data_IF_285067892189
#
_entry.id   IF_285067892189
#
_cell.length_a   1.000
_cell.length_b   1.000
_cell.length_c   1.000
_cell.angle_alpha   90.00
_cell.angle_beta   90.00
_cell.angle_gamma   90.00
#
_symmetry.space_group_name_H-M   'P 1'
#
loop_
_entity.id
_entity.type
_entity.pdbx_description
1 polymer ?
#
# COMPACT_ATOMS: atom_id res chain seq x y z
N UNK A 1 -8.11 11.26 30.25
CA UNK A 1 -6.76 10.54 30.32
C UNK A 1 -6.34 10.76 28.58
N UNK A 2 -7.52 10.73 27.70
CA UNK A 2 -7.52 10.88 26.18
C UNK A 2 -7.58 12.68 25.90
N UNK A 3 -7.70 13.16 26.36
CA UNK A 3 -7.99 15.06 25.71
C UNK A 3 -6.27 14.99 25.82
N UNK A 4 -5.56 14.62 26.34
CA UNK A 4 -3.86 15.16 26.62
C UNK A 4 -3.15 14.49 25.57
N UNK A 5 -3.55 13.70 24.96
CA UNK A 5 -2.66 12.96 24.09
C UNK A 5 -2.86 13.34 22.83
N UNK A 6 -3.35 14.11 22.37
CA UNK A 6 -3.02 14.57 20.55
C UNK A 6 -2.25 15.32 19.95
N UNK A 7 -2.47 16.04 20.82
CA UNK A 7 -0.61 16.63 20.30
C UNK A 7 0.87 16.93 20.86
N UNK A 8 0.95 15.80 22.25
CA UNK A 8 1.82 15.68 22.43
C UNK A 8 3.01 14.94 21.46
N UNK A 9 4.34 15.95 21.44
CA UNK A 9 5.68 16.02 20.65
C UNK A 9 6.23 13.89 21.58
N UNK A 10 5.95 13.06 20.90
CA UNK A 10 7.03 12.00 21.50
C UNK A 10 7.85 11.47 20.00
N UNK A 11 9.56 11.28 20.43
CA UNK A 11 10.20 10.39 19.96
C UNK A 11 9.89 8.99 18.80
N UNK A 12 9.25 8.76 20.09
CA UNK A 12 8.18 7.81 18.56
C UNK A 12 7.40 6.39 19.61
N UNK A 13 6.79 6.08 19.32
CA UNK A 13 6.05 4.66 19.58
C UNK A 13 5.92 3.10 19.26
N UNK A 14 6.88 2.06 19.43
CA UNK A 14 6.80 0.75 18.43
C UNK A 14 6.56 -0.22 19.67
N UNK A 15 6.31 -1.37 19.03
CA UNK A 15 6.40 -2.39 20.01
C UNK A 15 7.41 -2.96 21.07
N UNK A 16 7.94 -2.86 20.87
CA UNK A 16 9.44 -3.53 21.58
C UNK A 16 10.47 -3.03 20.96
N UNK A 17 11.47 -1.93 21.32
CA UNK A 17 12.25 -1.24 20.89
C UNK A 17 13.71 -2.08 20.98
N UNK A 18 13.40 -2.94 21.92
CA UNK A 18 14.95 -4.07 21.69
C UNK A 18 15.35 -4.99 20.64
N UNK A 19 14.55 -5.10 19.57
CA UNK A 19 14.46 -5.70 18.83
C UNK A 19 15.04 -5.01 17.09
N UNK A 20 15.84 -3.57 17.71
CA UNK A 20 16.20 -3.11 16.78
C UNK A 20 17.73 -3.51 16.29
N UNK A 21 18.11 -4.13 17.01
CA UNK A 21 19.30 -4.89 16.54
C UNK A 21 18.98 -5.93 15.18
N UNK A 22 18.31 -6.79 15.84
CA UNK A 22 17.59 -7.82 14.67
C UNK A 22 16.85 -7.12 13.36
N UNK A 23 16.37 -5.81 13.55
CA UNK A 23 15.83 -5.22 12.63
C UNK A 23 16.96 -4.75 11.89
N UNK A 24 18.10 -4.29 11.84
CA UNK A 24 19.23 -3.69 11.53
C UNK A 24 20.09 -4.50 10.50
N UNK A 25 20.00 -5.50 10.72
CA UNK A 25 20.33 -6.95 10.09
C UNK A 25 19.85 -7.09 8.57
N UNK A 26 18.17 -7.24 9.31
CA UNK A 26 17.33 -7.42 8.15
C UNK A 26 17.53 -6.47 6.99
N UNK A 27 17.45 -5.28 7.87
CA UNK A 27 17.66 -3.98 6.99
C UNK A 27 18.71 -4.21 5.78
N UNK A 28 20.16 -4.24 6.39
CA UNK A 28 21.33 -4.29 5.84
C UNK A 28 21.13 -5.66 4.31
N UNK A 29 20.57 -6.96 4.98
CA UNK A 29 20.54 -7.35 4.04
C UNK A 29 19.68 -6.89 2.67
N UNK A 30 18.14 -6.30 3.37
CA UNK A 30 17.50 -5.54 2.07
C UNK A 30 17.86 -4.43 1.16
N UNK A 31 19.49 -3.60 1.83
CA UNK A 31 19.81 -2.51 1.05
C UNK A 31 20.69 -3.44 -0.36
N UNK A 32 21.06 -4.43 -0.04
CA UNK A 32 21.70 -5.09 -1.02
C UNK A 32 20.77 -6.23 -2.17
N UNK A 33 19.18 -5.93 -2.06
CA UNK A 33 18.61 -6.51 -2.62
C UNK A 33 17.75 -5.00 -3.26
N UNK A 34 18.28 -4.28 -2.79
CA UNK A 34 17.39 -2.54 -3.08
C UNK A 34 18.06 -1.85 -3.88
N UNK A 35 18.77 -2.36 -5.19
CA UNK A 35 19.92 -1.36 -5.86
C UNK A 35 19.53 -0.04 -6.57
N UNK A 36 18.09 0.36 -6.55
CA UNK A 36 17.62 1.53 -7.23
C UNK A 36 17.92 2.51 -6.08
N UNK A 37 17.28 2.39 -4.61
CA UNK A 37 17.25 3.20 -3.28
C UNK A 37 19.04 3.31 -3.04
N UNK A 38 19.89 2.34 -3.03
CA UNK A 38 21.07 2.71 -2.66
C UNK A 38 21.74 3.25 -3.80
N UNK A 39 21.67 3.39 -5.42
CA UNK A 39 22.04 4.43 -6.24
C UNK A 39 21.48 5.67 -6.27
N UNK A 40 20.08 5.87 -5.38
CA UNK A 40 19.76 7.28 -5.17
C UNK A 40 20.93 8.13 -4.04
N UNK A 41 21.39 6.68 -3.15
CA UNK A 41 21.93 7.83 -1.93
C UNK A 41 23.12 8.05 -2.63
N UNK A 42 23.99 7.31 -3.25
CA UNK A 42 25.17 7.31 -3.76
C UNK A 42 25.18 8.76 -4.76
N UNK A 43 24.14 8.59 -5.49
CA UNK A 43 24.14 10.04 -6.74
C UNK A 43 23.82 11.11 -5.60
N UNK A 44 22.97 11.49 -5.22
CA UNK A 44 22.23 12.60 -4.22
C UNK A 44 22.81 12.58 -2.74
N UNK A 45 23.43 11.69 -1.75
CA UNK A 45 24.39 11.77 -0.79
C UNK A 45 24.74 13.11 -0.31
N UNK A 46 26.00 13.37 -1.35
CA UNK A 46 26.34 14.80 -1.12
C UNK A 46 25.37 16.51 -1.39
N UNK A 47 24.64 16.43 -2.51
CA UNK A 47 24.00 17.41 -3.14
C UNK A 47 22.66 17.80 -1.77
N UNK A 48 22.14 16.48 -1.31
CA UNK A 48 21.11 16.34 -0.46
C UNK A 48 19.69 17.10 -0.91
N UNK A 49 19.23 17.03 -2.40
CA UNK A 49 17.70 17.36 -2.70
C UNK A 49 17.15 17.81 -2.14
N UNK A 50 16.95 16.91 -0.90
CA UNK A 50 15.22 17.16 -0.01
C UNK A 50 15.72 17.84 1.47
N UNK A 51 17.41 18.52 1.60
CA UNK A 51 17.20 19.28 2.83
C UNK A 51 16.33 20.05 3.23
N UNK A 52 16.06 20.49 4.33
CA UNK A 52 14.75 21.02 4.94
C UNK A 52 13.45 20.46 4.35
N UNK A 53 13.25 19.38 3.95
CA UNK A 53 11.74 18.84 3.90
C UNK A 53 11.68 18.16 5.01
N UNK A 54 10.27 18.05 5.46
CA UNK A 54 9.71 17.41 6.26
C UNK A 54 8.63 16.73 5.81
N UNK A 55 9.58 15.24 5.96
CA UNK A 55 8.31 14.38 5.04
C UNK A 55 8.18 13.53 6.06
N UNK A 56 6.35 13.20 6.06
CA UNK A 56 5.87 12.31 6.65
C UNK A 56 4.98 11.14 5.97
N UNK A 57 5.23 10.22 6.37
CA UNK A 57 5.32 8.51 5.62
C UNK A 57 4.03 8.37 6.59
N UNK A 58 3.02 7.56 5.47
CA UNK A 58 2.02 6.48 5.64
C UNK A 58 2.03 5.28 5.06
N UNK A 59 2.99 4.77 5.44
CA UNK A 59 3.50 3.31 4.16
C UNK A 59 3.58 2.22 5.23
N UNK A 60 3.24 1.27 5.00
CA UNK A 60 3.79 -0.11 5.46
C UNK A 60 4.75 -0.03 6.89
N UNK A 61 4.65 -0.21 7.26
CA UNK A 61 6.60 -0.43 8.21
C UNK A 61 7.59 -1.31 7.91
N UNK A 62 7.87 -1.67 6.94
CA UNK A 62 8.46 -3.14 7.00
C UNK A 62 9.66 -3.06 6.54
N UNK A 63 10.62 -4.00 6.44
CA UNK A 63 11.77 -3.55 6.30
C UNK A 63 12.20 -2.71 4.92
N UNK A 64 11.62 -3.23 4.04
CA UNK A 64 12.41 -2.73 2.68
C UNK A 64 11.56 -1.12 3.46
N UNK A 65 10.73 -0.60 3.51
CA UNK A 65 10.19 1.29 4.29
C UNK A 65 11.07 1.30 5.00
N UNK A 66 12.05 0.88 5.63
CA UNK A 66 13.06 0.95 6.35
C UNK A 66 14.58 1.15 5.67
N UNK A 67 14.44 1.14 4.46
CA UNK A 67 15.35 1.31 3.63
C UNK A 67 14.83 2.38 2.75
N UNK A 68 13.83 2.77 2.43
CA UNK A 68 13.39 3.64 1.88
C UNK A 68 13.53 5.15 3.10
N UNK A 69 12.68 4.70 4.14
CA UNK A 69 13.16 6.16 4.92
C UNK A 69 14.79 6.33 5.22
N UNK A 70 15.52 5.78 5.38
CA UNK A 70 16.92 6.06 5.27
C UNK A 70 17.44 6.57 4.30
N UNK A 71 16.75 6.53 3.26
CA UNK A 71 17.36 7.07 1.84
C UNK A 71 16.75 8.08 2.08
N UNK A 72 15.76 8.49 2.15
CA UNK A 72 14.90 10.20 2.50
C UNK A 72 15.78 11.29 3.56
N UNK A 73 16.50 10.11 4.35
CA UNK A 73 17.06 10.97 5.41
C UNK A 73 19.03 10.99 5.23
N UNK A 74 19.25 10.24 4.49
CA UNK A 74 20.46 10.14 3.47
C UNK A 74 20.77 11.86 2.55
N UNK A 75 19.35 11.96 2.03
CA UNK A 75 19.02 12.73 0.90
C UNK A 75 18.96 14.18 1.61
N UNK A 76 18.66 14.44 2.89
CA UNK A 76 18.74 15.53 3.80
C UNK A 76 17.01 15.40 4.08
N UNK A 77 16.21 15.14 4.22
CA UNK A 77 15.13 15.00 4.50
C UNK A 77 14.70 14.56 6.57
N UNK A 78 13.96 15.54 6.78
CA UNK A 78 13.43 15.10 8.50
C UNK A 78 12.45 14.42 8.27
N UNK A 79 12.31 13.39 8.83
CA UNK A 79 11.17 12.05 8.15
C UNK A 79 10.25 11.62 9.71
N UNK A 80 9.31 11.36 9.72
CA UNK A 80 8.26 10.92 10.52
C UNK A 80 7.55 9.72 10.00
N UNK A 81 7.20 8.70 10.44
CA UNK A 81 6.28 7.62 9.85
C UNK A 81 5.51 6.76 10.40
N UNK A 82 4.21 6.72 9.98
CA UNK A 82 3.50 5.21 10.54
C UNK A 82 3.02 4.53 9.50
N UNK A 83 2.51 3.21 9.64
CA UNK A 83 2.02 2.59 8.77
C UNK A 83 0.53 2.68 7.83
N UNK A 84 0.59 2.63 7.04
CA UNK A 84 -1.07 2.35 6.66
C UNK A 84 -1.73 1.58 7.13
N UNK A 85 -1.55 0.07 7.34
CA UNK A 85 -2.39 -0.97 8.13
C UNK A 85 -1.94 -1.22 9.47
N UNK A 86 -2.86 -1.52 9.80
CA UNK A 86 -2.68 -2.29 11.68
C UNK A 86 -2.28 -3.66 11.73
N UNK A 87 -1.74 -4.39 10.29
CA UNK A 87 -1.37 -5.28 10.36
C UNK A 87 0.25 -5.87 9.84
N UNK A 88 0.25 -4.64 9.33
CA UNK A 88 1.96 -4.91 8.55
C UNK A 88 2.53 -4.18 8.71
N UNK A 89 3.07 -3.96 9.84
CA UNK A 89 4.07 -3.39 10.71
C UNK A 89 4.76 -4.53 10.84
N UNK A 90 6.38 -4.58 10.53
CA UNK A 90 7.04 -5.18 10.97
C UNK A 90 7.86 -4.79 12.18
N UNK A 91 7.88 -5.34 13.73
CA UNK A 91 8.30 -4.32 15.01
C UNK A 91 9.31 -4.27 14.97
N UNK A 92 10.33 -5.32 14.19
CA UNK A 92 11.83 -5.03 14.24
C UNK A 92 12.56 -4.37 12.98
N UNK A 93 11.22 -3.96 12.12
CA UNK A 93 12.08 -2.77 11.61
C UNK A 93 11.71 -1.44 11.61
N UNK A 94 10.37 -1.13 12.39
CA UNK A 94 10.01 0.20 13.05
C UNK A 94 10.59 -0.04 14.71
N UNK A 95 11.25 -0.85 15.76
CA UNK A 95 12.17 -0.59 16.61
C UNK A 95 13.75 -0.42 15.64
N UNK A 96 14.31 -0.71 14.72
CA UNK A 96 15.54 -0.21 14.27
C UNK A 96 15.23 1.52 13.91
N UNK A 97 14.42 1.27 12.89
CA UNK A 97 14.35 3.07 12.58
C UNK A 97 13.73 3.87 13.84
N UNK A 98 13.45 3.70 15.10
CA UNK A 98 13.08 4.47 15.76
C UNK A 98 14.29 4.56 16.84
N UNK A 99 15.55 3.32 16.69
CA UNK A 99 16.74 3.21 17.85
C UNK A 99 17.67 4.07 16.75
N UNK A 100 17.60 4.36 14.98
CA UNK A 100 18.54 5.55 14.42
C UNK A 100 18.13 6.76 14.79
N UNK A 101 16.66 7.27 15.13
CA UNK A 101 16.58 8.60 15.82
C UNK A 101 15.41 9.13 14.73
N UNK A 102 14.57 8.35 14.29
CA UNK A 102 13.46 8.84 13.28
C UNK A 102 12.42 8.32 13.91
N UNK A 103 11.45 9.47 14.28
CA UNK A 103 10.27 9.39 14.77
C UNK A 103 9.06 8.28 13.79
N UNK A 104 8.57 7.08 14.93
CA UNK A 104 8.08 6.20 14.14
C UNK A 104 6.78 5.90 14.96
N UNK A 105 5.68 5.79 14.68
CA UNK A 105 4.33 5.40 15.42
C UNK A 105 3.96 3.96 14.39
N UNK A 106 4.41 3.10 14.90
CA UNK A 106 4.11 2.07 14.09
C UNK A 106 4.10 0.50 15.05
N UNK A 107 3.59 -0.22 14.73
CA UNK A 107 3.00 -1.94 15.40
C UNK A 107 2.22 -2.63 14.85
N UNK A 108 2.63 -4.17 15.13
CA UNK A 108 1.64 -4.91 14.41
C UNK A 108 0.44 -5.28 15.25
N UNK A 109 -0.93 -5.34 14.85
CA UNK A 109 -1.83 -4.98 15.88
C UNK A 109 -2.05 -3.88 16.33
N UNK A 110 -2.24 -2.88 15.85
CA UNK A 110 -2.76 -1.53 16.31
C UNK A 110 -4.08 -2.04 16.34
N UNK A 111 -4.94 -1.34 17.07
CA UNK A 111 -6.54 -0.92 17.10
C UNK A 111 -6.67 0.25 16.29
N UNK A 112 -7.62 0.34 15.63
CA UNK A 112 -8.09 1.60 14.59
C UNK A 112 -8.03 3.07 15.20
N UNK A 113 -8.47 3.37 16.79
CA UNK A 113 -8.18 4.48 17.45
C UNK A 113 -6.41 4.64 18.12
N UNK A 114 -5.37 3.27 17.89
CA UNK A 114 -3.97 3.27 17.61
C UNK A 114 -3.92 4.21 16.16
N UNK A 115 -4.15 3.61 15.13
CA UNK A 115 -3.80 3.63 13.98
C UNK A 115 -3.66 5.01 13.11
N UNK A 116 -5.20 5.85 13.77
CA UNK A 116 -5.28 7.30 13.60
C UNK A 116 -4.31 7.96 14.82
N UNK A 117 -4.26 7.34 15.80
CA UNK A 117 -3.37 8.27 16.60
C UNK A 117 -1.71 8.06 16.11
N UNK A 118 -1.36 7.32 15.50
CA UNK A 118 0.14 7.07 14.94
C UNK A 118 -0.17 7.89 14.02
N UNK A 119 -1.12 8.27 12.98
CA UNK A 119 -0.89 9.04 11.86
C UNK A 119 -1.61 10.53 12.25
N UNK A 120 -1.67 10.57 13.21
CA UNK A 120 -1.77 12.17 13.47
C UNK A 120 -0.53 12.63 13.93
N UNK A 121 0.28 11.44 14.99
CA UNK A 121 1.65 11.75 15.54
C UNK A 121 3.10 12.20 13.90
N UNK A 122 2.89 11.35 13.19
CA UNK A 122 3.63 11.34 12.19
C UNK A 122 3.21 12.26 11.64
N UNK A 123 2.01 13.08 11.27
CA UNK A 123 1.92 14.49 10.86
C UNK A 123 2.18 15.46 12.16
N UNK A 124 2.82 15.02 13.14
CA UNK A 124 3.26 16.39 14.13
C UNK A 124 4.80 16.82 14.42
N UNK A 125 5.45 17.77 13.33
CA UNK A 125 6.51 18.12 13.11
C UNK A 125 7.25 18.68 14.91
N UNK A 126 8.22 19.03 15.31
CA UNK A 126 8.69 19.97 16.44
C UNK A 126 7.92 21.60 15.54
N UNK A 127 7.56 21.66 16.89
CA UNK A 127 7.33 23.32 16.44
C UNK A 127 5.47 23.41 15.99
N UNK A 128 5.16 22.55 16.23
CA UNK A 128 3.49 22.74 15.59
C UNK A 128 3.30 22.57 14.48
N UNK A 129 4.19 22.18 13.53
CA UNK A 129 4.35 22.27 12.33
C UNK A 129 4.19 21.25 11.64
N UNK A 130 3.50 21.17 10.32
CA UNK A 130 2.74 19.60 9.54
C UNK A 130 4.13 19.09 8.84
N UNK A 131 4.14 18.58 7.72
CA UNK A 131 5.09 18.14 6.26
C UNK A 131 4.93 19.19 5.71
N UNK A 132 5.90 19.04 4.94
CA UNK A 132 6.31 19.87 3.89
C UNK A 132 5.76 19.02 2.57
N UNK A 133 6.08 17.74 2.13
CA UNK A 133 5.92 16.47 1.54
C UNK A 133 5.37 15.42 2.11
N UNK A 134 4.30 14.53 1.99
CA UNK A 134 3.65 13.21 1.60
C UNK A 134 4.04 11.95 1.18
N UNK A 135 4.93 10.73 1.94
CA UNK A 135 4.43 9.73 1.21
C UNK A 135 3.14 8.92 1.40
N UNK A 136 2.05 8.90 0.87
CA UNK A 136 1.09 7.74 1.39
C UNK A 136 0.25 6.65 0.64
N UNK A 137 0.06 5.54 0.86
CA UNK A 137 -0.15 4.85 0.69
C UNK A 137 -1.95 4.06 0.81
N UNK A 138 -2.83 3.77 0.40
CA UNK A 138 -4.28 4.35 0.32
C UNK A 138 -5.17 5.57 0.53
N UNK A 139 -4.19 7.10 0.79
CA UNK A 139 -4.85 7.87 0.96
C UNK A 139 -5.22 8.79 2.11
N UNK A 140 -5.11 7.69 3.75
CA UNK A 140 -5.56 8.28 4.84
C UNK A 140 -4.73 9.37 5.65
N UNK A 141 -3.44 9.31 5.40
CA UNK A 141 -2.59 10.95 5.85
C UNK A 141 -3.64 12.00 4.82
N UNK A 142 -3.75 11.91 3.60
CA UNK A 142 -4.25 12.66 2.34
C UNK A 142 -5.67 13.48 3.64
N UNK A 143 -6.20 12.34 3.53
CA UNK A 143 -7.71 12.08 3.88
C UNK A 143 -7.84 12.85 5.40
N UNK A 144 -6.89 12.87 6.38
CA UNK A 144 -7.44 13.37 7.72
C UNK A 144 -6.99 14.64 7.33
N UNK A 145 -5.77 14.99 6.61
CA UNK A 145 -5.76 16.47 6.30
C UNK A 145 -7.11 17.09 5.96
N UNK A 146 -7.45 16.73 4.27
CA UNK A 146 -8.64 17.47 3.84
C UNK A 146 -10.00 17.86 4.50
N UNK A 147 -10.34 15.98 5.16
CA UNK A 147 -11.24 15.73 6.37
C UNK A 147 -11.24 16.96 7.46
N UNK A 148 -9.82 17.01 8.27
CA UNK A 148 -9.34 18.38 9.22
C UNK A 148 -9.94 19.50 8.84
N UNK A 149 -9.14 19.97 7.29
CA UNK A 149 -9.34 21.18 6.93
C UNK A 149 -10.70 21.41 6.56
N UNK A 150 -11.92 20.52 6.69
CA UNK A 150 -13.25 21.02 6.26
C UNK A 150 -13.80 21.19 7.07
N UNK A 151 -13.43 20.58 8.68
CA UNK A 151 -13.97 20.47 9.66
C UNK A 151 -13.95 21.81 10.80
N UNK A 152 -12.69 22.28 9.85
CA UNK A 152 -12.44 23.70 10.68
C UNK A 152 -13.27 24.84 10.21
N UNK A 153 -13.91 25.06 8.78
CA UNK A 153 -14.92 25.60 8.38
C UNK A 153 -16.52 25.22 8.90
N UNK A 154 -16.19 23.40 8.84
CA UNK A 154 -17.95 23.63 8.97
C UNK A 154 -17.35 22.03 9.94
N UNK A 155 -18.00 22.39 11.56
CA UNK A 155 -17.47 21.45 12.21
C UNK A 155 -18.77 20.25 12.24
N UNK A 156 -19.90 20.54 11.74
CA UNK A 156 -21.21 18.99 11.58
C UNK A 156 -20.74 18.07 10.92
N UNK A 157 -19.64 17.84 9.80
CA UNK A 157 -19.09 17.33 8.78
C UNK A 157 -19.05 15.74 9.72
N UNK A 158 -18.66 16.28 11.18
CA UNK A 158 -18.00 15.29 11.83
C UNK A 158 -18.78 14.77 13.00
N UNK A 159 -20.21 15.03 12.59
CA UNK A 159 -20.92 14.49 13.67
C UNK A 159 -22.15 13.88 12.53
N UNK A 160 -21.89 13.13 11.30
CA UNK A 160 -23.12 12.97 10.46
C UNK A 160 -22.82 11.65 10.86
N UNK A 161 -24.08 10.60 10.84
CA UNK A 161 -24.25 9.16 11.49
C UNK A 161 -22.71 8.63 10.50
N UNK A 162 -22.17 7.95 10.89
CA UNK A 162 -21.20 6.92 10.46
C UNK A 162 -21.20 5.37 10.79
N UNK A 163 -21.32 4.38 10.12
CA UNK A 163 -21.10 3.07 10.55
C UNK A 163 -20.04 1.98 10.90
N UNK A 164 -18.98 3.32 9.46
CA UNK A 164 -17.74 2.23 9.79
C UNK A 164 -16.72 2.70 10.85
N UNK A 165 -16.13 1.37 11.57
CA UNK A 165 -15.35 2.04 12.79
C UNK A 165 -14.59 2.62 12.77
N UNK A 166 -14.07 2.45 10.94
CA UNK A 166 -12.49 3.39 10.89
C UNK A 166 -13.07 4.82 10.59
N UNK A 167 -14.10 5.23 10.32
CA UNK A 167 -14.68 6.88 10.41
C UNK A 167 -15.28 6.91 11.31
N UNK A 168 -15.40 6.21 12.12
CA UNK A 168 -16.05 6.54 13.62
C UNK A 168 -14.94 7.07 14.50
N UNK A 169 -13.95 6.63 14.23
CA UNK A 169 -12.14 6.41 15.32
C UNK A 169 -11.75 7.86 14.41
N UNK A 170 -11.95 8.09 13.39
CA UNK A 170 -11.38 9.15 12.26
C UNK A 170 -11.85 10.63 13.15
N UNK A 171 -13.19 10.54 13.26
CA UNK A 171 -14.03 11.72 13.79
C UNK A 171 -14.03 11.88 14.79
N UNK A 172 -13.52 10.86 15.64
CA UNK A 172 -13.32 11.43 16.83
C UNK A 172 -11.99 11.82 17.32
N UNK A 173 -11.08 11.53 16.30
CA UNK A 173 -9.50 12.04 16.59
C UNK A 173 -9.56 13.19 16.13
N UNK A 174 -10.58 14.17 15.16
CA UNK A 174 -10.30 15.22 14.30
C UNK A 174 -11.12 16.02 15.26
N UNK A 175 -12.44 15.92 16.02
CA UNK A 175 -13.09 16.59 17.22
C UNK A 175 -11.94 17.11 17.99
N UNK A 176 -11.38 15.75 18.38
CA UNK A 176 -9.81 16.35 19.43
C UNK A 176 -9.03 17.21 19.54
N UNK A 177 -8.25 17.49 18.06
CA UNK A 177 -7.43 17.81 16.88
C UNK A 177 -8.92 19.58 16.91
N UNK A 178 -9.93 19.67 16.33
CA UNK A 178 -10.53 21.07 16.33
C UNK A 178 -10.96 21.43 17.87
N UNK A 179 -10.89 21.11 18.27
CA UNK A 179 -10.69 21.70 19.95
C UNK A 179 -9.63 22.32 20.45
N UNK A 180 -8.52 22.01 20.29
CA UNK A 180 -7.36 21.95 20.94
C UNK A 180 -6.80 22.68 20.08
N UNK A 181 -6.69 22.99 18.42
CA UNK A 181 -6.18 23.75 17.92
C UNK A 181 -6.79 23.92 16.55
N UNK A 182 -8.22 24.89 16.76
CA UNK A 182 -9.22 24.92 15.51
C UNK A 182 -8.42 25.28 14.54
N UNK A 183 -7.14 25.83 13.79
CA UNK A 183 -6.77 26.05 12.57
C UNK A 183 -5.73 25.12 12.25
N UNK A 184 -5.45 24.63 13.06
CA UNK A 184 -4.17 23.40 12.50
C UNK A 184 -3.96 23.16 11.30
N UNK A 185 -5.36 22.40 10.69
CA UNK A 185 -5.51 21.87 9.10
C UNK A 185 -4.73 22.76 8.08
N UNK A 186 -5.59 24.30 8.53
CA UNK A 186 -5.20 24.97 7.35
C UNK A 186 -3.67 25.34 7.50
N UNK A 187 -3.20 25.18 8.43
CA UNK A 187 -1.40 25.51 8.42
C UNK A 187 -0.93 24.12 7.87
N UNK A 188 -1.63 23.33 8.31
CA UNK A 188 -0.47 21.98 7.32
C UNK A 188 -0.80 21.81 5.96
N UNK A 189 -2.13 22.42 5.90
CA UNK A 189 -2.33 22.30 3.97
C UNK A 189 -1.39 23.14 2.95
N UNK A 190 -1.60 24.70 4.24
CA UNK A 190 -0.63 25.84 3.34
C UNK A 190 0.80 25.35 3.48
N UNK A 191 1.46 24.65 4.17
CA UNK A 191 2.77 23.90 3.96
C UNK A 191 3.32 23.27 2.97
N UNK A 192 2.36 21.92 2.59
CA UNK A 192 2.34 20.85 1.52
C UNK A 192 2.49 21.86 0.69
N UNK A 193 3.39 21.04 -0.17
CA UNK A 193 3.99 21.11 -1.28
C UNK A 193 3.05 19.82 -2.23
N UNK A 194 3.04 18.45 -1.93
CA UNK A 194 2.30 17.46 -2.34
C UNK A 194 2.64 16.26 -1.93
N UNK A 195 2.11 15.64 -2.51
CA UNK A 195 1.76 13.96 -1.78
C UNK A 195 2.04 12.92 -2.71
N UNK A 196 3.18 11.82 -2.92
CA UNK A 196 3.23 10.78 -3.24
C UNK A 196 2.36 9.43 -3.20
N UNK A 197 1.29 9.14 -3.98
CA UNK A 197 0.64 8.17 -3.32
C UNK A 197 1.15 6.44 -4.30
N UNK A 198 1.13 5.62 -3.44
CA UNK A 198 1.30 4.39 -3.59
C UNK A 198 0.71 3.34 -4.47
N UNK A 199 -0.47 3.97 -4.23
CA UNK A 199 -1.26 2.23 -4.53
C UNK A 199 -2.53 2.91 -5.15
N UNK A 200 -3.50 1.96 -6.50
CA UNK A 200 -4.12 2.36 -7.04
C UNK A 200 -5.75 2.71 -5.89
N UNK A 201 -6.18 2.48 -4.91
CA UNK A 201 -7.13 2.64 -4.01
C UNK A 201 -6.88 4.14 -3.81
N UNK A 202 -5.33 4.98 -3.12
CA UNK A 202 -5.56 5.86 -2.72
C UNK A 202 -5.47 6.67 -3.87
N UNK A 203 -5.13 6.36 -5.26
CA UNK A 203 -4.81 7.28 -6.70
C UNK A 203 -6.07 7.40 -6.58
N UNK A 204 -7.50 6.69 -6.62
CA UNK A 204 -8.51 6.83 -7.26
C UNK A 204 -8.68 8.04 -6.31
N UNK A 205 -8.77 8.10 -5.11
CA UNK A 205 -9.44 8.89 -4.08
C UNK A 205 -8.76 10.68 -4.85
N UNK A 206 -7.45 10.78 -4.90
CA UNK A 206 -7.06 12.15 -5.38
C UNK A 206 -7.63 12.25 -6.63
N UNK A 207 -7.40 11.33 -7.43
CA UNK A 207 -8.79 12.10 -8.89
C UNK A 207 -10.30 12.26 -8.35
N UNK A 208 -10.75 11.78 -7.81
CA UNK A 208 -12.04 12.14 -7.20
C UNK A 208 -11.97 13.59 -6.72
N UNK A 209 -11.21 13.85 -5.88
CA UNK A 209 -11.13 14.95 -5.20
C UNK A 209 -10.62 16.16 -6.00
N UNK A 210 -9.71 15.58 -6.94
CA UNK A 210 -9.52 16.75 -8.02
C UNK A 210 -10.76 17.05 -8.47
N UNK A 211 -11.59 16.38 -9.18
CA UNK A 211 -12.37 16.16 -9.74
C UNK A 211 -13.70 17.09 -9.07
N UNK A 212 -13.76 16.74 -7.51
CA UNK A 212 -14.62 17.60 -6.72
C UNK A 212 -14.40 19.26 -6.72
N UNK A 213 -13.11 19.36 -6.88
CA UNK A 213 -12.33 20.63 -6.96
C UNK A 213 -11.90 20.82 -5.23
N UNK A 214 -11.92 19.70 -4.52
CA UNK A 214 -11.67 19.69 -3.03
C UNK A 214 -10.41 19.28 -3.09
N UNK A 215 -9.33 18.83 -3.96
CA UNK A 215 -7.66 18.31 -3.45
C UNK A 215 -6.97 20.13 -3.16
N UNK A 216 -6.32 20.05 -2.17
CA UNK A 216 -5.36 20.80 -1.63
C UNK A 216 -4.39 21.32 -1.97
N UNK A 217 -3.69 20.46 -2.96
CA UNK A 217 -1.98 20.41 -2.73
C UNK A 217 -1.70 19.14 -4.04
N UNK A 218 -0.69 19.55 -4.69
CA UNK A 218 -0.24 18.56 -5.86
C UNK A 218 -0.25 17.05 -5.34
N UNK A 219 -0.58 16.25 -6.38
CA UNK A 219 -0.33 14.66 -5.99
C UNK A 219 0.36 14.09 -7.25
N UNK A 220 1.60 12.78 -6.86
CA UNK A 220 2.02 12.43 -7.72
C UNK A 220 1.73 11.08 -7.56
N UNK A 221 0.75 10.33 -8.81
CA UNK A 221 0.23 9.00 -8.81
C UNK A 221 1.53 7.77 -9.13
N UNK A 222 2.33 7.62 -8.03
CA UNK A 222 3.20 6.42 -8.50
C UNK A 222 2.84 5.53 -8.68
N UNK A 223 1.47 4.72 -8.56
CA UNK A 223 1.15 3.64 -8.46
C UNK A 223 0.61 3.15 -10.33
N UNK A 224 0.74 4.22 -10.95
CA UNK A 224 0.53 4.25 -12.49
C UNK A 224 2.00 4.70 -13.05
N UNK A 225 3.31 4.72 -12.13
CA UNK A 225 4.50 4.61 -12.99
C UNK A 225 4.68 3.23 -13.55
N UNK A 226 5.17 2.95 -15.06
CA UNK A 226 4.98 1.74 -15.21
C UNK A 226 6.06 0.76 -14.09
N UNK A 227 7.28 1.31 -13.92
CA UNK A 227 8.20 0.25 -12.94
C UNK A 227 7.91 0.09 -11.68
N UNK A 228 6.29 0.95 -11.21
CA UNK A 228 5.30 0.20 -9.85
C UNK A 228 4.47 -0.91 -10.05
N UNK A 229 3.66 -0.40 -11.54
CA UNK A 229 2.49 -1.00 -11.08
C UNK A 229 2.49 -2.06 -11.86
N UNK A 230 3.25 -2.16 -12.84
CA UNK A 230 3.63 -3.66 -13.84
C UNK A 230 4.93 -4.14 -13.14
N UNK A 231 5.71 -4.34 -12.24
CA UNK A 231 6.45 -4.71 -11.52
C UNK A 231 5.65 -5.27 -10.13
N UNK A 232 5.63 -3.92 -8.71
CA UNK A 232 4.81 -4.35 -7.78
C UNK A 232 3.62 -4.80 -7.71
N UNK A 233 2.58 -4.46 -8.04
CA UNK A 233 1.63 -4.84 -8.29
C UNK A 233 1.36 -6.36 -9.21
N UNK A 234 2.41 -6.81 -10.12
CA UNK A 234 2.17 -8.05 -10.65
C UNK A 234 3.19 -8.83 -10.18
N UNK A 235 4.45 -8.84 -10.09
CA UNK A 235 5.46 -9.69 -9.65
C UNK A 235 5.65 -9.83 -8.23
N UNK A 236 5.01 -8.71 -7.07
CA UNK A 236 4.70 -8.85 -5.95
C UNK A 236 4.00 -9.36 -5.42
N UNK A 237 2.77 -9.30 -5.98
CA UNK A 237 1.62 -9.77 -5.46
C UNK A 237 2.00 -11.49 -6.06
N UNK A 238 2.53 -11.83 -7.20
CA UNK A 238 3.15 -13.15 -7.90
C UNK A 238 3.87 -13.82 -6.83
N UNK A 239 4.67 -13.77 -5.96
CA UNK A 239 5.20 -13.87 -4.61
C UNK A 239 4.31 -14.09 -3.76
N UNK A 240 3.97 -13.23 -3.21
CA UNK A 240 3.38 -12.52 -1.41
C UNK A 240 2.35 -12.92 -1.28
N UNK A 241 1.54 -13.44 -2.37
CA UNK A 241 0.02 -14.50 -1.98
C UNK A 241 0.25 -15.20 -1.37
N UNK A 242 1.24 -16.15 -2.14
CA UNK A 242 1.68 -17.40 -2.13
C UNK A 242 2.36 -17.88 -0.37
N UNK A 243 3.12 -16.74 -0.30
CA UNK A 243 3.63 -16.43 1.00
C UNK A 243 2.70 -16.82 1.94
N UNK A 244 1.91 -15.72 2.05
CA UNK A 244 0.83 -15.19 3.29
C UNK A 244 0.33 -16.40 2.85
N UNK A 245 -0.56 -17.03 2.12
CA UNK A 245 -1.71 -18.40 2.18
C UNK A 245 -0.62 -19.66 2.87
N UNK A 246 0.54 -20.13 2.26
CA UNK A 246 1.17 -20.91 3.04
C UNK A 246 1.58 -20.80 4.67
N UNK A 247 2.27 -19.59 4.47
CA UNK A 247 2.46 -18.80 6.19
C UNK A 247 0.61 -19.27 7.43
N UNK A 248 0.09 -18.81 6.75
CA UNK A 248 -1.12 -19.21 7.48
C UNK A 248 -1.57 -20.76 7.38
N UNK A 249 -1.83 -21.22 6.44
CA UNK A 249 -2.31 -22.22 6.48
C UNK A 249 -1.79 -23.51 6.15
N UNK A 250 -0.66 -23.67 5.95
CA UNK A 250 0.51 -24.45 5.45
C UNK A 250 0.12 -25.46 4.54
N UNK A 251 -0.95 -24.61 3.68
CA UNK A 251 -2.05 -25.78 2.70
C UNK A 251 -1.08 -26.19 1.59
N UNK A 252 -1.19 -26.85 0.96
CA UNK A 252 -0.87 -27.64 -0.45
C UNK A 252 -1.41 -27.15 -1.43
N UNK A 253 -0.98 -25.70 -2.36
CA UNK A 253 -1.76 -25.03 -3.42
C UNK A 253 -2.00 -26.10 -4.46
N UNK A 254 -1.02 -26.86 -4.78
CA UNK A 254 -1.29 -27.93 -6.69
C UNK A 254 -2.13 -29.06 -5.79
N UNK A 255 -3.11 -28.78 -7.13
CA UNK A 255 -4.69 -29.75 -7.07
C UNK A 255 -5.78 -29.25 -6.92
N UNK A 256 -5.24 -28.00 -5.85
CA UNK A 256 -6.72 -27.19 -5.46
C UNK A 256 -7.27 -26.67 -6.98
N UNK A 257 -8.44 -25.59 -6.61
CA UNK A 257 -8.96 -24.65 -7.17
C UNK A 257 -9.27 -23.61 -6.44
N UNK A 258 -8.16 -22.53 -7.15
CA UNK A 258 -8.35 -21.09 -6.83
C UNK A 258 -9.15 -20.37 -7.43
N UNK A 259 -9.75 -19.36 -7.07
CA UNK A 259 -10.46 -18.60 -7.50
C UNK A 259 -9.75 -17.16 -6.70
N UNK A 260 -9.17 -16.11 -8.23
CA UNK A 260 -9.34 -15.02 -8.21
C UNK A 260 -10.03 -14.07 -8.90
N UNK A 261 -10.47 -13.58 -7.79
CA UNK A 261 -11.73 -11.51 -8.39
C UNK A 261 -10.79 -10.90 -8.63
N UNK A 262 -10.81 -10.52 -10.25
CA UNK A 262 -10.07 -9.60 -10.95
C UNK A 262 -8.83 -9.83 -11.34
N UNK A 263 -8.59 -9.67 -12.75
CA UNK A 263 -7.70 -9.93 -13.87
C UNK A 263 -6.86 -8.16 -13.93
N UNK A 264 -7.04 -6.97 -13.24
CA UNK A 264 -5.82 -6.15 -13.49
C UNK A 264 -4.53 -6.57 -12.99
N UNK A 265 -3.33 -6.00 -13.27
CA UNK A 265 -2.13 -6.22 -12.50
C UNK A 265 -1.75 -7.11 -11.45
N UNK A 266 -2.85 -6.51 -10.07
CA UNK A 266 -2.70 -7.90 -9.34
C UNK A 266 -2.99 -9.46 -9.38
N UNK A 267 -4.58 -9.28 -9.99
CA UNK A 267 -5.08 -10.30 -10.43
C UNK A 267 -4.16 -10.90 -11.49
N UNK A 268 -3.69 -10.51 -12.73
CA UNK A 268 -2.60 -11.29 -13.21
C UNK A 268 -1.79 -12.21 -12.27
N UNK A 269 -1.01 -10.93 -11.27
CA UNK A 269 0.15 -11.52 -10.76
C UNK A 269 -0.29 -12.96 -9.72
N UNK A 270 -1.55 -12.78 -9.19
CA UNK A 270 -1.89 -13.93 -8.33
C UNK A 270 -2.44 -15.18 -9.05
N UNK A 271 -2.77 -15.19 -10.40
CA UNK A 271 -3.63 -16.09 -11.12
C UNK A 271 -2.19 -17.04 -11.73
N UNK A 272 -1.13 -16.09 -12.34
CA UNK A 272 0.25 -16.65 -12.65
C UNK A 272 1.02 -17.52 -11.43
N UNK A 273 0.67 -16.85 -10.18
CA UNK A 273 1.24 -17.75 -8.79
C UNK A 273 0.55 -19.05 -8.64
N UNK A 274 -0.43 -19.15 -8.52
CA UNK A 274 -1.27 -20.16 -8.36
C UNK A 274 -1.23 -21.36 -9.27
N UNK A 275 -1.26 -20.72 -10.75
CA UNK A 275 -1.11 -22.01 -11.51
C UNK A 275 0.57 -22.58 -11.24
N UNK A 276 1.05 -21.36 -11.08
CA UNK A 276 2.39 -21.95 -11.39
C UNK A 276 2.52 -23.31 -10.13
N UNK A 277 1.97 -22.86 -8.83
CA UNK A 277 2.20 -24.09 -8.14
C UNK A 277 1.65 -25.06 -8.15
N UNK A 278 1.03 -25.39 -9.64
CA UNK A 278 -0.45 -26.81 -10.10
C UNK A 278 -1.67 -26.64 -9.25
N UNK A 279 -2.53 -24.99 -9.03
CA UNK A 279 -3.86 -24.61 -9.13
C UNK A 279 -4.78 -25.06 -10.67
N UNK A 280 -5.75 -25.43 -10.41
CA UNK A 280 -6.49 -24.99 -11.26
C UNK A 280 -7.36 -23.41 -11.03
N UNK A 281 -7.07 -22.68 -11.82
CA UNK A 281 -7.72 -21.29 -11.53
C UNK A 281 -8.28 -20.84 -12.07
N UNK A 282 -9.37 -20.50 -11.13
CA UNK A 282 -10.61 -19.26 -11.52
C UNK A 282 -10.89 -18.41 -11.82
N UNK A 283 -10.91 -17.26 -12.84
CA UNK A 283 -10.65 -16.16 -12.84
C UNK A 283 -12.54 -15.05 -12.38
N UNK A 284 -12.72 -14.50 -11.86
CA UNK A 284 -14.13 -13.61 -11.93
C UNK A 284 -13.65 -12.10 -12.51
N UNK A 285 -14.03 -11.19 -13.57
CA UNK A 285 -14.01 -10.23 -13.85
C UNK A 285 -14.83 -9.30 -14.59
N UNK A 286 -15.00 -7.97 -14.56
CA UNK A 286 -16.20 -7.12 -14.96
C UNK A 286 -15.45 -6.70 -16.32
N UNK A 287 -14.30 -6.19 -16.35
CA UNK A 287 -14.00 -5.57 -17.57
C UNK A 287 -13.77 -6.31 -18.56
N UNK A 288 -14.38 -6.49 -19.73
CA UNK A 288 -14.22 -7.12 -21.03
C UNK A 288 -12.96 -7.56 -21.65
N UNK A 289 -12.15 -6.37 -21.58
CA UNK A 289 -10.61 -6.58 -22.08
C UNK A 289 -9.83 -7.35 -20.96
N UNK A 290 -9.97 -7.32 -19.97
CA UNK A 290 -9.14 -8.20 -18.98
C UNK A 290 -9.84 -9.41 -18.75
N UNK A 291 -11.14 -9.70 -19.10
CA UNK A 291 -11.66 -11.14 -19.19
C UNK A 291 -11.14 -11.76 -20.31
N UNK A 292 -11.06 -10.78 -21.31
CA UNK A 292 -10.70 -11.94 -22.26
C UNK A 292 -9.19 -11.94 -22.58
N UNK A 293 -8.09 -11.36 -21.98
CA UNK A 293 -6.64 -11.78 -21.77
C UNK A 293 -6.65 -12.69 -21.02
N UNK A 294 -7.31 -12.42 -19.89
CA UNK A 294 -7.66 -14.20 -18.87
C UNK A 294 -7.58 -15.35 -19.51
N UNK A 295 -8.89 -15.69 -20.62
CA UNK A 295 -9.17 -15.93 -21.41
C UNK A 295 -7.80 -16.92 -21.99
N UNK A 296 -6.97 -15.89 -23.24
CA UNK A 296 -6.09 -15.81 -23.62
C UNK A 296 -4.81 -16.45 -22.98
N UNK A 297 -4.54 -16.15 -21.89
CA UNK A 297 -4.22 -16.90 -21.19
C UNK A 297 -4.13 -18.74 -20.59
N UNK A 298 -5.54 -18.42 -20.93
CA UNK A 298 -5.75 -20.07 -20.92
C UNK A 298 -6.82 -20.66 -19.21
N UNK A 299 -6.90 -19.29 -18.72
CA UNK A 299 -8.02 -19.06 -17.31
C UNK A 299 -9.20 -19.35 -17.70
N UNK A 300 -10.20 -20.17 -16.96
CA UNK A 300 -11.39 -20.06 -17.32
C UNK A 300 -12.27 -18.68 -16.65
N UNK A 301 -12.69 -18.35 -16.96
CA UNK A 301 -13.29 -16.44 -16.53
C UNK A 301 -14.83 -17.45 -16.67
N UNK A 302 -15.67 -17.08 -14.90
CA UNK A 302 -16.31 -17.55 -14.65
C UNK A 302 -17.05 -16.24 -13.57
N UNK A 303 -18.93 -16.66 -13.46
CA UNK A 303 -18.77 -15.54 -12.27
C UNK A 303 -18.80 -16.16 -10.99
N UNK A 304 -18.56 -14.98 -9.82
CA UNK A 304 -18.65 -15.53 -8.55
C UNK A 304 -19.76 -16.69 -8.26
N UNK A 305 -20.85 -16.53 -8.46
CA UNK A 305 -22.05 -17.82 -8.20
C UNK A 305 -21.79 -18.83 -8.63
N UNK A 306 -20.98 -18.99 -10.04
CA UNK A 306 -20.26 -20.26 -9.90
C UNK A 306 -19.32 -21.00 -9.83
N UNK A 307 -18.37 -19.87 -9.15
CA UNK A 307 -17.11 -20.23 -8.97
C UNK A 307 -17.20 -20.58 -7.20
N UNK A 308 -18.17 -20.19 -6.64
CA UNK A 308 -18.14 -20.09 -5.13
C UNK A 308 -18.18 -21.87 -4.57
N UNK A 309 -19.26 -22.42 -5.24
CA UNK A 309 -18.91 -23.77 -4.68
C UNK A 309 -17.81 -24.50 -5.14
N UNK A 310 -17.39 -24.31 -6.17
CA UNK A 310 -16.33 -24.53 -6.55
C UNK A 310 -14.96 -24.77 -5.88
N UNK A 311 -14.29 -23.60 -5.43
CA UNK A 311 -12.87 -23.13 -4.97
C UNK A 311 -12.87 -23.73 -4.06
N UNK A 312 -11.29 -24.02 -3.79
CA UNK A 312 -10.71 -24.29 -2.54
C UNK A 312 -9.96 -23.29 -1.71
N UNK A 313 -9.57 -22.07 -1.93
CA UNK A 313 -8.96 -20.83 -2.41
C UNK A 313 -10.04 -19.79 -2.88
N UNK A 314 -9.88 -18.84 -1.83
CA UNK A 314 -10.28 -17.45 -3.04
C UNK A 314 -9.60 -16.11 -2.71
N UNK A 315 -9.45 -15.20 -3.46
CA UNK A 315 -8.70 -13.97 -3.27
C UNK A 315 -9.12 -12.70 -4.35
N UNK A 316 -9.43 -12.10 -3.07
CA UNK A 316 -9.66 -10.74 -4.03
C UNK A 316 -9.03 -9.47 -4.43
N UNK A 317 -9.01 -9.08 -5.31
CA UNK A 317 -7.69 -8.06 -6.31
C UNK A 317 -8.29 -6.98 -6.89
N UNK A 318 -9.69 -6.76 -6.70
CA UNK A 318 -10.38 -5.85 -7.27
C UNK A 318 -10.49 -4.43 -7.01
N UNK A 319 -9.77 -3.94 -5.93
CA UNK A 319 -9.99 -2.74 -4.89
C UNK A 319 -11.51 -2.27 -4.90
N UNK A 320 -12.28 -3.58 -5.08
CA UNK A 320 -13.65 -2.81 -5.20
C UNK A 320 -14.31 -3.27 -3.92
N UNK A 321 -15.81 -3.09 -3.67
CA UNK A 321 -16.38 -3.80 -2.20
C UNK A 321 -17.31 -4.65 -2.94
N UNK A 322 -17.60 -6.01 -2.07
CA UNK A 322 -18.91 -6.70 -1.67
C UNK A 322 -18.25 -7.78 -2.79
N UNK A 323 -16.77 -8.19 -3.01
CA UNK A 323 -16.45 -9.02 -4.09
C UNK A 323 -17.33 -10.62 -3.70
N UNK A 324 -16.75 -10.46 -2.98
CA UNK A 324 -17.38 -12.06 -2.15
C UNK A 324 -18.25 -11.67 -0.80
N UNK A 325 -19.19 -11.53 -1.20
CA UNK A 325 -20.81 -11.72 -0.37
C UNK A 325 -20.77 -13.11 0.98
N UNK A 326 -21.91 -12.64 1.77
CA UNK A 326 -22.18 -13.73 2.77
C UNK A 326 -22.84 -14.55 1.89
N UNK A 327 -23.75 -14.47 1.08
CA UNK A 327 -24.50 -15.44 0.10
C UNK A 327 -23.39 -16.41 -0.63
N UNK A 328 -22.11 -15.92 -0.93
CA UNK A 328 -21.17 -16.83 -1.94
C UNK A 328 -20.47 -17.88 -0.29
N UNK A 329 -20.32 -16.63 0.88
CA UNK A 329 -19.54 -17.79 1.86
C UNK A 329 -20.32 -19.04 2.63
N UNK A 330 -21.55 -19.34 2.38
CA UNK A 330 -22.79 -20.15 3.05
C UNK A 330 -22.92 -21.30 1.49
N UNK A 331 -22.74 -21.30 0.52
CA UNK A 331 -22.17 -22.09 -0.50
C UNK A 331 -20.78 -22.40 -0.52
N UNK A 332 -19.94 -22.41 -0.02
CA UNK A 332 -18.16 -22.90 -0.03
C UNK A 332 -18.27 -23.80 0.54
N UNK A 333 -17.44 -24.66 0.18
CA UNK A 333 -16.53 -26.16 0.19
C UNK A 333 -16.19 -25.70 2.01
N UNK A 334 -16.64 -26.71 1.88
CA UNK A 334 -16.16 -26.93 3.75
C UNK A 334 -14.46 -26.73 4.09
N UNK A 335 -14.14 -25.90 4.70
CA UNK A 335 -12.92 -25.47 5.18
C UNK A 335 -11.81 -24.84 3.57
N UNK A 336 -13.40 -23.79 3.16
CA UNK A 336 -12.63 -23.05 2.18
C UNK A 336 -11.44 -21.63 2.72
N UNK A 337 -10.53 -21.29 2.12
CA UNK A 337 -9.63 -20.60 2.30
C UNK A 337 -10.06 -19.46 1.80
N UNK A 338 -9.87 -17.98 2.12
CA UNK A 338 -11.22 -16.78 2.02
C UNK A 338 -10.11 -15.85 2.32
N UNK A 339 -9.32 -14.90 1.77
CA UNK A 339 -8.35 -13.73 1.61
C UNK A 339 -8.32 -12.87 0.34
N UNK A 340 -7.77 -11.93 0.81
CA UNK A 340 -7.79 -10.69 0.39
C UNK A 340 -6.30 -10.20 -0.29
N UNK A 341 -5.96 -9.39 -1.01
CA UNK A 341 -4.89 -9.14 -1.18
C UNK A 341 -5.27 -7.81 -2.11
N UNK A 342 -5.76 -6.61 -1.98
CA UNK A 342 -6.05 -5.52 -2.25
C UNK A 342 -6.35 -4.69 -0.95
N UNK A 343 -6.15 -3.76 -0.65
CA UNK A 343 -5.60 -2.52 -0.06
C UNK A 343 -6.69 -2.57 1.13
N UNK A 344 -7.47 -2.22 0.95
CA UNK A 344 -8.95 -2.70 2.03
C UNK A 344 -9.34 -4.04 2.04
N UNK A 345 -10.43 -3.81 3.46
CA UNK A 345 -10.87 -5.10 4.09
C UNK A 345 -11.73 -4.88 3.70
N UNK A 346 -12.61 -4.25 2.76
CA UNK A 346 -14.08 -4.10 2.72
C UNK A 346 -14.20 -4.79 0.83
N UNK A 347 -13.48 -5.36 0.25
CA UNK A 347 -13.91 -6.43 -1.08
C UNK A 347 -14.49 -7.88 -0.43
N UNK A 348 -14.56 -7.91 0.82
CA UNK A 348 -15.15 -9.44 1.63
C UNK A 348 -15.69 -9.08 2.67
N UNK A 349 -17.15 -9.03 2.32
CA UNK A 349 -18.35 -9.09 3.56
C UNK A 349 -18.17 -9.55 4.97
N UNK A 350 -16.82 -9.03 5.71
CA UNK A 350 -16.74 -9.82 6.56
C UNK A 350 -17.80 -9.19 7.88
N UNK A 351 -18.11 -8.15 8.00
CA UNK A 351 -19.04 -8.04 8.62
C UNK A 351 -20.12 -8.69 8.80
N UNK A 352 -20.50 -9.00 7.66
CA UNK A 352 -21.77 -9.97 7.56
C UNK A 352 -21.80 -11.00 7.90
N UNK A 353 -19.76 -11.11 7.55
CA UNK A 353 -19.86 -13.09 8.34
C UNK A 353 -20.25 -13.19 9.81
N UNK A 354 -19.33 -12.04 10.51
CA UNK A 354 -19.47 -12.11 11.85
C UNK A 354 -20.41 -12.14 12.43
N UNK A 355 -21.78 -11.28 11.69
CA UNK A 355 -23.09 -10.94 12.20
C UNK A 355 -24.05 -12.20 11.91
N UNK A 356 -23.27 -13.54 10.68
CA UNK A 356 -24.58 -14.09 10.70
C UNK A 356 -24.94 -14.95 11.43
N UNK A 357 -26.29 -15.75 11.65
CA UNK A 357 -27.27 -16.32 12.43
C UNK A 357 -26.58 -17.43 12.87
N UNK A 358 -25.89 -17.74 14.38
CA UNK A 358 -25.52 -19.16 14.34
C UNK A 358 -23.85 -19.44 14.03
N UNK A 359 -23.01 -18.53 13.65
CA UNK A 359 -21.97 -18.50 13.72
C UNK A 359 -20.61 -18.26 14.98
N UNK A 360 -19.88 -19.08 14.50
CA UNK A 360 -19.05 -19.82 15.62
C UNK A 360 -17.57 -18.90 15.07
N UNK A 361 -17.21 -18.69 15.59
CA UNK A 361 -15.33 -18.12 15.09
C UNK A 361 -14.28 -18.85 16.44
N UNK A 362 -13.41 -19.35 15.54
CA UNK A 362 -12.08 -19.80 16.55
C UNK A 362 -11.01 -18.87 15.66
N UNK A 363 -10.52 -18.46 16.81
CA UNK A 363 -9.02 -18.12 16.39
C UNK A 363 -7.94 -19.55 16.49
N UNK A 364 -7.18 -19.50 15.21
CA UNK A 364 -6.63 -20.82 15.51
C UNK A 364 -5.08 -20.32 15.51
N UNK A 365 -4.94 -18.88 14.74
CA UNK A 365 -3.30 -18.34 15.21
C UNK A 365 -3.91 -16.93 14.87
N UNK A 366 -2.79 -15.61 15.05
CA UNK A 366 -2.87 -14.89 14.69
C UNK A 366 -2.95 -14.47 13.20
N UNK A 367 -4.33 -13.54 12.84
CA UNK A 367 -4.49 -13.59 12.20
C UNK A 367 -4.79 -14.63 10.86
N UNK A 368 -5.45 -15.45 11.18
CA UNK A 368 -6.40 -16.66 10.77
C UNK A 368 -7.23 -17.58 11.51
N UNK A 369 -8.70 -17.21 11.21
CA UNK A 369 -9.83 -17.31 12.10
C UNK A 369 -10.72 -17.60 11.48
N UNK A 370 -11.48 -19.01 11.77
CA UNK A 370 -11.83 -20.38 11.21
C UNK A 370 -13.58 -20.05 11.45
N UNK A 371 -14.80 -19.58 10.75
CA UNK A 371 -15.89 -19.52 10.96
C UNK A 371 -16.92 -20.43 10.80
N UNK A 372 -17.33 -21.04 11.37
CA UNK A 372 -18.12 -21.91 11.48
C UNK A 372 -19.78 -22.09 11.72
N UNK A 373 -20.57 -22.43 10.04
CA UNK A 373 -21.52 -22.38 9.88
C UNK A 373 -22.26 -23.29 10.81
N UNK A 374 -23.99 -22.73 10.43
CA UNK A 374 -24.84 -23.92 11.59
C UNK A 374 -25.10 -24.77 10.61
N UNK A 375 -24.96 -25.51 9.52
CA UNK A 375 -25.00 -26.23 8.82
C UNK A 375 -23.51 -27.50 8.93
N UNK A 376 -22.70 -26.91 9.78
CA UNK A 376 -21.69 -27.63 9.86
C UNK A 376 -20.20 -27.43 9.19
N UNK A 377 -20.34 -26.47 8.31
CA UNK A 377 -19.56 -25.99 7.20
C UNK A 377 -18.44 -25.11 7.79
N UNK A 378 -17.43 -24.71 7.08
CA UNK A 378 -16.93 -23.97 7.76
C UNK A 378 -15.69 -23.37 7.14
N UNK A 379 -15.28 -21.64 6.97
CA UNK A 379 -14.25 -21.20 6.21
C UNK A 379 -13.43 -20.57 6.68
N UNK A 380 -11.82 -20.48 6.54
CA UNK A 380 -11.13 -20.15 6.97
C UNK A 380 -10.56 -18.60 6.58
N UNK A 381 -10.37 -17.34 7.15
CA UNK A 381 -10.60 -16.06 7.14
C UNK A 381 -9.36 -15.94 7.41
N UNK A 382 -8.29 -15.22 6.20
CA UNK A 382 -7.39 -14.66 6.76
C UNK A 382 -7.08 -13.28 6.52
N UNK A 383 -6.22 -13.14 7.47
CA UNK A 383 -5.72 -11.32 7.91
C UNK A 383 -7.19 -10.63 8.11
N UNK A 384 -8.01 -11.10 8.79
CA UNK A 384 -9.32 -10.27 8.84
C UNK A 384 -10.10 -9.51 7.79
N UNK A 385 -9.98 -10.17 6.43
CA UNK A 385 -9.81 -9.78 5.38
C UNK A 385 -9.25 -8.44 4.39
N UNK A 386 -8.21 -8.21 4.95
CA UNK A 386 -7.00 -7.84 5.16
C UNK A 386 -6.26 -8.27 4.33
N UNK A 387 -4.83 -6.72 3.52
CA UNK A 387 -3.93 -7.87 2.87
C UNK A 387 -3.24 -9.11 3.64
N UNK A 388 -3.29 -9.83 2.62
CA UNK A 388 -2.92 -11.41 3.60
C UNK A 388 -1.18 -11.60 3.18
N UNK A 389 -0.79 -10.67 2.16
CA UNK A 389 0.94 -10.61 2.12
C UNK A 389 1.17 -9.56 3.09
N UNK A 390 0.74 -8.87 3.86
CA UNK A 390 1.33 -8.27 4.76
C UNK A 390 0.80 -8.81 6.15
N UNK A 391 -0.48 -9.20 6.02
CA UNK A 391 -0.90 -9.83 7.19
C UNK A 391 -0.32 -11.12 8.06
N UNK A 392 -0.49 -11.66 7.42
CA UNK A 392 0.02 -13.57 7.23
C UNK A 392 1.53 -13.63 6.96
N UNK A 393 1.83 -12.58 6.07
CA UNK A 393 3.24 -13.04 5.85
C UNK A 393 4.54 -11.31 6.26
N UNK A 394 5.31 -11.45 5.42
CA UNK A 394 6.26 -9.68 5.25
C UNK A 394 5.93 -9.17 3.98
N UNK A 395 4.85 -9.40 2.89
CA UNK A 395 4.71 -8.28 2.00
C UNK A 395 5.77 -8.69 0.85
N UNK A 396 5.98 -7.95 -0.19
CA UNK A 396 6.66 -8.08 -1.07
C UNK A 396 8.06 -8.16 -0.87
N UNK A 397 8.82 -8.82 -2.09
CA UNK A 397 10.28 -9.14 -1.81
C UNK A 397 11.34 -7.54 -2.04
N UNK A 398 12.04 -7.58 -1.36
CA UNK A 398 12.85 -6.15 -2.00
C UNK A 398 13.43 -5.50 -2.89
N UNK A 399 13.52 -6.47 -4.05
CA UNK A 399 13.82 -5.96 -5.62
C UNK A 399 12.40 -5.35 -6.10
N UNK A 400 11.55 -5.97 -5.65
CA UNK A 400 10.20 -5.04 -6.28
C UNK A 400 10.14 -3.74 -5.74
N UNK A 401 10.07 -3.92 -4.34
CA UNK A 401 9.96 -2.70 -3.47
C UNK A 401 10.95 -1.80 -3.89
N UNK A 402 11.92 -1.84 -4.47
CA UNK A 402 13.10 -0.95 -4.75
C UNK A 402 12.74 -0.82 -5.75
N UNK A 403 12.07 -1.04 -6.99
CA UNK A 403 11.44 -0.07 -8.06
C UNK A 403 10.39 0.93 -7.72
N UNK A 404 9.51 0.05 -6.58
CA UNK A 404 8.26 0.97 -6.34
C UNK A 404 8.80 2.42 -5.51
N UNK A 405 9.65 2.06 -4.47
CA UNK A 405 10.45 3.21 -3.74
C UNK A 405 11.54 3.96 -4.17
N UNK A 406 12.34 3.61 -5.20
CA UNK A 406 13.13 4.47 -6.34
C UNK A 406 12.03 5.47 -6.89
N UNK A 407 11.09 5.47 -7.17
CA UNK A 407 9.52 6.10 -7.84
C UNK A 407 9.24 7.11 -6.73
N UNK A 408 8.95 6.59 -5.81
CA UNK A 408 8.49 7.13 -4.48
C UNK A 408 9.59 8.34 -3.92
N UNK A 409 11.16 8.15 -4.03
CA UNK A 409 12.06 8.48 -3.60
C UNK A 409 12.33 10.25 -5.16
N UNK A 410 11.98 9.58 -6.03
CA UNK A 410 12.29 10.94 -6.84
C UNK A 410 10.94 11.61 -7.27
N UNK A 411 9.71 10.78 -7.17
CA UNK A 411 8.77 11.95 -6.63
C UNK A 411 8.76 12.77 -5.57
N UNK A 412 9.43 12.56 -4.12
CA UNK A 412 9.87 13.55 -3.51
C UNK A 412 10.66 14.65 -3.51
N UNK A 413 11.50 14.18 -4.36
CA UNK A 413 12.25 15.18 -4.95
C UNK A 413 11.61 15.90 -5.96
N UNK A 414 10.86 15.69 -6.86
CA UNK A 414 10.33 16.50 -7.81
C UNK A 414 9.42 17.82 -6.92
N UNK A 415 8.55 16.95 -6.19
CA UNK A 415 7.57 17.59 -5.34
C UNK A 415 8.48 18.66 -4.15
N UNK A 416 9.35 18.68 -3.75
CA UNK A 416 10.16 19.69 -3.16
C UNK A 416 10.70 20.52 -3.62
N UNK A 417 11.55 20.59 -4.49
CA UNK A 417 12.28 21.20 -5.57
C UNK A 417 11.43 21.98 -6.55
N UNK A 418 10.62 21.69 -7.32
CA UNK A 418 9.69 22.11 -7.89
C UNK A 418 8.27 22.49 -7.92
N UNK A 419 7.59 23.28 -8.30
CA UNK A 419 6.27 24.07 -7.70
C UNK A 419 5.50 23.34 -8.86
N UNK A 420 4.07 22.76 -8.12
CA UNK A 420 3.59 21.71 -9.36
C UNK A 420 2.03 22.87 -8.94
N UNK A 421 1.42 23.06 -9.80
CA UNK A 421 -0.32 23.58 -9.38
C UNK A 421 -0.89 22.23 -9.15
N UNK A 422 -1.99 22.61 -8.14
CA UNK A 422 -2.71 21.41 -7.49
C UNK A 422 -3.84 20.58 -8.97
N UNK A 423 -3.38 19.27 -9.03
CA UNK A 423 -3.82 18.66 -9.92
C UNK A 423 -2.54 16.99 -9.55
N UNK A 424 -2.90 16.09 -10.01
CA UNK A 424 -2.82 14.64 -9.93
C UNK A 424 -1.53 14.82 -11.56
N UNK A 425 -0.31 14.31 -10.96
CA UNK A 425 0.52 13.77 -11.67
C UNK A 425 1.12 12.17 -12.57
N UNK A 426 1.90 12.15 -13.04
CA UNK A 426 2.69 10.88 -13.52
C UNK A 426 4.02 11.56 -13.30
N UNK A 427 4.87 10.39 -13.12
CA UNK A 427 6.45 10.95 -13.06
C UNK A 427 6.57 10.72 -14.79
N UNK A 428 7.40 11.79 -15.58
CA UNK A 428 7.97 11.60 -16.59
C UNK A 428 8.52 10.31 -16.93
N UNK A 429 8.16 10.22 -18.35
CA UNK A 429 8.51 8.70 -18.92
C UNK A 429 10.22 8.33 -18.75
N UNK A 430 11.13 9.71 -18.78
CA UNK A 430 12.42 9.80 -18.81
C UNK A 430 12.89 9.35 -16.63
N UNK A 431 12.08 9.31 -16.14
CA UNK A 431 12.42 8.68 -15.05
C UNK A 431 11.75 7.96 -14.70
N UNK A 432 10.69 7.15 -15.26
CA UNK A 432 10.27 5.47 -15.17
C UNK A 432 11.54 5.20 -15.83
N UNK A 433 12.09 5.25 -17.30
CA UNK A 433 13.38 4.66 -17.87
C UNK A 433 14.36 4.76 -16.69
N UNK A 434 14.59 5.74 -15.59
CA UNK A 434 16.06 5.79 -15.29
C UNK A 434 15.55 4.83 -13.97
N UNK A 435 14.79 4.46 -13.45
CA UNK A 435 14.15 3.83 -11.92
C UNK A 435 14.24 2.23 -12.72
N UNK A 436 14.35 1.17 -14.27
CA UNK A 436 14.30 0.73 -14.51
C UNK A 436 16.05 -0.04 -14.81
N UNK A 437 16.65 1.01 -15.16
CA UNK A 437 17.93 1.16 -15.32
C UNK A 437 18.98 0.95 -14.16
N UNK A 438 18.62 2.24 -12.96
CA UNK A 438 18.60 1.43 -11.52
C UNK A 438 19.18 0.24 -11.34
N UNK A 439 18.43 -1.07 -11.14
CA UNK A 439 18.08 -2.25 -11.31
C UNK A 439 18.81 -3.18 -11.89
N UNK A 440 19.02 -2.40 -13.45
CA UNK A 440 19.79 -3.52 -14.59
C UNK A 440 20.76 -4.60 -14.46
N UNK A 441 22.03 -3.67 -13.64
CA UNK A 441 23.27 -3.76 -13.68
C UNK A 441 23.59 -5.33 -12.10
N UNK A 442 21.90 -5.05 -11.24
CA UNK A 442 21.93 -6.12 -10.31
C UNK A 442 21.86 -7.68 -10.72
N UNK A 443 21.09 -7.67 -11.50
CA UNK A 443 20.38 -8.71 -12.53
C UNK A 443 21.34 -9.35 -13.92
N UNK A 444 22.77 -8.18 -14.19
CA UNK A 444 23.02 -8.91 -15.16
C UNK A 444 22.59 -8.62 -16.27
N UNK A 445 21.46 -7.62 -16.49
CA UNK A 445 21.12 -7.25 -18.05
C UNK A 445 21.97 -6.14 -18.50
N UNK A 446 22.30 -6.70 -19.97
CA UNK A 446 23.05 -5.82 -21.03
C UNK A 446 22.10 -5.23 -21.61
N UNK A 447 22.06 -4.00 -21.80
CA UNK A 447 20.66 -3.25 -22.67
C UNK A 447 21.52 -3.22 -24.28
N UNK A 448 21.03 -3.60 -25.27
CA UNK A 448 21.46 -3.29 -26.82
C UNK A 448 21.56 -1.75 -26.76
N UNK A 449 22.20 -1.16 -27.74
CA UNK A 449 22.30 0.28 -27.95
C UNK A 449 21.71 0.72 -29.21
N UNK A 450 20.80 1.43 -29.35
CA UNK A 450 20.18 2.08 -30.36
C UNK A 450 21.66 3.10 -31.62
N UNK A 451 22.08 2.20 -32.89
CA UNK A 451 22.47 3.63 -33.75
C UNK A 451 21.90 4.99 -33.79
N UNK A 452 22.65 5.98 -34.17
CA UNK A 452 21.95 7.20 -34.64
C UNK A 452 20.74 6.98 -35.82
N UNK A 453 20.94 6.16 -36.75
CA UNK A 453 20.56 5.95 -37.73
C UNK A 453 18.90 5.16 -37.32
N UNK A 454 18.68 3.74 -36.07
CA UNK A 454 18.10 3.20 -35.83
C UNK A 454 17.04 4.46 -34.83
N UNK A 455 17.55 5.20 -34.23
CA UNK A 455 17.20 6.29 -33.33
C UNK A 455 16.25 7.13 -34.16
N UNK A 456 16.74 7.92 -35.39
CA UNK A 456 16.73 8.54 -36.38
C UNK A 456 14.88 7.89 -36.72
N UNK A 457 15.32 6.75 -37.44
CA UNK A 457 13.92 5.82 -37.79
C UNK A 457 12.85 5.54 -37.44
N UNK A 458 12.55 5.15 -35.83
CA UNK A 458 11.75 5.43 -34.90
C UNK A 458 11.43 6.51 -34.31
N UNK A 459 11.89 7.43 -34.81
CA UNK A 459 12.11 9.42 -34.40
C UNK A 459 11.98 9.13 -32.63
N UNK A 460 13.15 8.33 -31.71
CA UNK A 460 12.98 8.94 -30.65
C UNK A 460 14.70 8.94 -30.21
N UNK A 461 15.19 9.50 -29.20
CA UNK A 461 16.28 9.63 -28.87
C UNK A 461 17.70 8.49 -28.81
N UNK A 462 18.72 8.22 -28.50
CA UNK A 462 19.67 6.88 -28.72
C UNK A 462 19.59 6.94 -27.77
N UNK A 463 19.46 7.45 -26.04
CA UNK A 463 19.39 7.16 -24.75
C UNK A 463 18.12 7.30 -24.22
N UNK A 464 17.33 6.98 -25.10
CA UNK A 464 15.35 6.94 -24.72
C UNK A 464 14.93 8.20 -24.66
N UNK A 465 13.48 8.54 -24.28
CA UNK A 465 13.15 8.02 -23.89
C UNK A 465 12.83 7.10 -25.56
N UNK A 466 12.14 5.45 -25.04
CA UNK A 466 11.89 4.74 -26.26
C UNK A 466 10.07 4.72 -26.15
N UNK A 467 9.50 5.19 -25.19
CA UNK A 467 8.17 4.65 -25.52
C UNK A 467 7.47 6.35 -25.12
N UNK A 468 6.63 6.58 -26.04
CA UNK A 468 5.60 7.98 -25.93
C UNK A 468 5.03 7.58 -24.34
N UNK A 469 4.81 9.18 -23.83
CA UNK A 469 4.73 9.50 -22.28
C UNK A 469 3.15 8.69 -22.52
N UNK A 470 2.10 8.49 -23.05
CA UNK A 470 1.18 7.68 -23.05
C UNK A 470 0.88 6.32 -22.65
N UNK A 471 2.62 5.80 -22.80
CA UNK A 471 2.45 4.14 -23.71
C UNK A 471 2.79 3.38 -21.92
N UNK A 472 1.85 1.95 -21.85
CA UNK A 472 2.04 1.61 -20.83
C UNK A 472 2.32 0.50 -20.58
N UNK A 473 2.57 0.04 -21.29
CA UNK A 473 3.65 -1.22 -21.99
C UNK A 473 2.55 -2.89 -21.78
#
# INVERSE_FOLDING_TARGET
RQRQMCIRDRPYKVADITLADFGRKEIDLAEQEMPGLMALREKYGETKPLKGARIMGSLHMTIQTAVLIETLVALGAEVRWCSCNIYSTQDHAAAAIAASGVPVFAWKGETLADYWWCTLQALNFPGGKGPTVIVDDGGDATMMIHVGYEAESNASILDKEVHAEDEIELNAILKCVLAEDPTRWQRVAAEVRGVSEETTTGVHRLYQMQEEGKLLFPAFNVNDSVTKSKFDNLYGCRESLADGIKRATDVMIAGKVVVVCGYGDVGKGCSHSMRSYGARVLVTEVDPICALQAAMEGFEVVTMEEACTQGNIFVTTTGNIDIIRIDHMTQMKDQAIVCNIGHFDNEIQVDALKHYPGIKCVNIKPQVDRYYFPDGHSIILLADGRLVNLGCATGHPSFVMSNSFTNQTLAQIELFNKKYETGVYRLPKHLDEEVARLHLEKIGVKLTKLTPEQAAYIGVNVDGPYKAEHYRY
#
